data_IF_366026706814
#
_entry.id   IF_366026706814
#
_cell.length_a   1.000
_cell.length_b   1.000
_cell.length_c   1.000
_cell.angle_alpha   90.00
_cell.angle_beta   90.00
_cell.angle_gamma   90.00
#
_symmetry.space_group_name_H-M   'P 1'
#
loop_
_entity.id
_entity.type
_entity.pdbx_description
1 polymer ?
#
# COMPACT_ATOMS: atom_id res chain seq x y z
N UNK A 1 -48.01 38.69 19.62
CA UNK A 1 -47.88 37.90 18.65
C UNK A 1 -46.23 37.31 18.26
N UNK A 2 -45.13 37.20 19.16
CA UNK A 2 -44.16 36.67 19.07
C UNK A 2 -43.72 35.27 19.14
N UNK A 3 -44.51 34.50 18.51
CA UNK A 3 -44.60 33.14 18.70
C UNK A 3 -44.65 32.02 17.49
N UNK A 4 -45.00 32.85 17.20
CA UNK A 4 -45.85 31.78 15.46
C UNK A 4 -44.80 32.05 14.14
N UNK A 5 -43.66 32.92 14.69
CA UNK A 5 -42.55 33.42 13.58
C UNK A 5 -41.55 32.46 13.10
N UNK A 6 -41.13 31.76 14.99
CA UNK A 6 -39.85 30.52 14.49
C UNK A 6 -40.76 29.43 14.10
N UNK A 7 -41.77 28.83 14.42
CA UNK A 7 -42.56 27.92 13.49
C UNK A 7 -42.90 28.13 12.17
N UNK A 8 -43.21 29.40 12.30
CA UNK A 8 -43.63 29.33 10.70
C UNK A 8 -42.33 29.41 9.51
N UNK A 9 -41.05 29.85 10.17
CA UNK A 9 -39.84 29.31 9.87
C UNK A 9 -39.35 28.44 9.72
N UNK A 10 -39.83 27.67 10.72
CA UNK A 10 -39.23 26.03 11.15
C UNK A 10 -39.70 25.28 9.61
N UNK A 11 -41.33 25.65 9.23
CA UNK A 11 -42.18 24.89 8.51
C UNK A 11 -41.80 25.16 7.22
N UNK A 12 -41.40 26.63 6.82
CA UNK A 12 -41.03 26.92 5.47
C UNK A 12 -39.13 26.60 5.62
N UNK A 13 -38.28 26.41 6.12
CA UNK A 13 -37.16 25.85 6.25
C UNK A 13 -37.09 24.22 6.11
N UNK A 14 -37.93 23.18 6.65
CA UNK A 14 -38.22 21.98 6.07
C UNK A 14 -39.00 21.93 4.75
N UNK A 15 -40.01 22.44 4.25
CA UNK A 15 -40.57 22.44 3.26
C UNK A 15 -39.78 22.78 2.11
N UNK A 16 -39.02 23.85 2.33
CA UNK A 16 -37.55 23.89 1.35
C UNK A 16 -36.40 23.07 0.94
N UNK A 17 -35.47 22.52 2.09
CA UNK A 17 -35.22 21.42 2.36
C UNK A 17 -35.70 20.65 1.26
N UNK A 18 -36.56 19.82 1.93
CA UNK A 18 -37.34 18.66 1.45
C UNK A 18 -37.81 18.75 -0.04
N UNK A 19 -38.14 19.97 -0.53
CA UNK A 19 -38.71 20.20 -2.19
C UNK A 19 -37.33 20.11 -2.48
N UNK A 20 -36.89 21.19 -2.55
CA UNK A 20 -34.94 20.89 -3.33
C UNK A 20 -34.67 19.96 -3.20
N UNK A 21 -34.72 18.78 -2.08
CA UNK A 21 -34.01 17.57 -2.18
C UNK A 21 -34.64 16.56 -3.72
N UNK A 22 -35.77 16.44 -3.24
CA UNK A 22 -36.86 15.76 -4.08
C UNK A 22 -36.50 16.19 -5.91
N UNK A 23 -36.78 17.48 -6.34
CA UNK A 23 -36.32 18.14 -7.45
C UNK A 23 -35.10 17.55 -7.99
N UNK A 24 -33.84 17.80 -7.07
CA UNK A 24 -32.45 16.97 -7.30
C UNK A 24 -32.46 15.83 -8.29
N UNK A 25 -32.11 15.87 -9.24
CA UNK A 25 -31.52 15.04 -9.91
C UNK A 25 -30.37 13.69 -9.10
N UNK A 26 -30.83 12.88 -9.23
CA UNK A 26 -29.34 11.55 -8.75
C UNK A 26 -28.07 12.06 -9.07
N UNK A 27 -27.54 12.61 -8.21
CA UNK A 27 -25.40 13.25 -9.01
C UNK A 27 -25.36 11.97 -9.64
N UNK A 28 -24.43 12.30 -10.73
CA UNK A 28 -23.44 11.20 -11.36
C UNK A 28 -22.27 11.17 -10.25
N UNK A 29 -21.62 9.87 -10.04
CA UNK A 29 -20.49 10.11 -8.81
C UNK A 29 -19.58 10.93 -9.53
N UNK A 30 -19.35 11.19 -8.79
CA UNK A 30 -18.18 12.37 -9.40
C UNK A 30 -16.65 12.24 -9.51
N UNK A 31 -16.50 12.72 -10.92
CA UNK A 31 -14.82 12.15 -10.90
C UNK A 31 -14.50 13.77 -11.30
N UNK A 32 -13.19 14.04 -10.84
CA UNK A 32 -12.25 14.62 -10.94
C UNK A 32 -12.36 16.51 -10.33
N UNK A 33 -11.10 16.94 -9.71
CA UNK A 33 -10.08 17.76 -9.93
C UNK A 33 -10.23 18.44 -8.66
N UNK A 34 -8.60 18.74 -8.11
CA UNK A 34 -7.51 18.96 -6.87
C UNK A 34 -8.08 20.07 -6.47
N UNK A 35 -7.89 20.61 -5.51
CA UNK A 35 -5.88 21.11 -4.93
C UNK A 35 -5.75 20.02 -3.41
N UNK A 36 -4.95 20.03 -3.83
CA UNK A 36 -2.81 20.17 -2.74
C UNK A 36 -3.35 19.10 -1.60
N UNK A 37 -2.42 18.36 -1.04
CA UNK A 37 -1.93 18.02 0.42
C UNK A 37 -2.71 17.04 1.28
N UNK A 38 -2.61 16.02 1.14
CA UNK A 38 -2.76 14.81 1.93
C UNK A 38 -2.68 13.11 1.23
N UNK A 39 -1.48 12.58 1.37
CA UNK A 39 -1.00 11.60 0.79
C UNK A 39 -1.56 10.27 1.26
N UNK A 40 -2.67 9.90 1.26
CA UNK A 40 -3.51 9.19 1.63
C UNK A 40 -3.49 7.65 0.11
N UNK A 41 -2.44 6.40 0.20
CA UNK A 41 -2.71 6.11 -0.97
C UNK A 41 -4.14 5.41 -1.61
N UNK A 42 -4.81 5.43 -2.00
CA UNK A 42 -5.60 4.58 -2.39
C UNK A 42 -5.25 3.55 -3.10
N UNK A 43 -5.89 2.08 -2.65
CA UNK A 43 -5.99 1.09 -3.27
C UNK A 43 -6.25 0.79 -4.66
N UNK A 44 -5.93 1.02 -5.20
CA UNK A 44 -6.12 0.63 -7.02
C UNK A 44 -6.03 -1.06 -6.80
N UNK A 45 -7.37 -1.45 -6.65
CA UNK A 45 -7.61 -3.07 -7.29
C UNK A 45 -7.31 -3.26 -8.86
N UNK A 46 -5.75 -3.98 -8.98
CA UNK A 46 -5.13 -4.53 -10.63
C UNK A 46 -6.05 -5.12 -10.97
N UNK A 47 -6.80 -4.84 -11.74
CA UNK A 47 -7.67 -6.31 -12.38
C UNK A 47 -6.82 -7.24 -12.95
N UNK A 48 -7.35 -8.34 -12.66
CA UNK A 48 -6.82 -9.73 -12.86
C UNK A 48 -6.46 -9.55 -14.39
N UNK A 49 -5.40 -10.51 -14.86
CA UNK A 49 -5.55 -10.86 -16.24
C UNK A 49 -5.85 -12.07 -16.84
N UNK A 50 -6.08 -12.32 -17.75
CA UNK A 50 -6.82 -13.83 -18.29
C UNK A 50 -6.00 -14.64 -18.62
N UNK A 51 -5.30 -15.59 -17.05
CA UNK A 51 -5.03 -17.06 -17.56
C UNK A 51 -4.76 -17.53 -16.09
N UNK A 52 -4.78 -18.31 -15.82
CA UNK A 52 -4.53 -19.35 -14.50
C UNK A 52 -4.39 -18.07 -13.62
N UNK A 53 -4.73 -16.61 -13.46
CA UNK A 53 -4.02 -15.89 -13.22
C UNK A 53 -3.21 -15.60 -11.42
N UNK A 54 -2.26 -15.64 -11.91
CA UNK A 54 -1.56 -15.30 -10.69
C UNK A 54 -2.06 -14.11 -9.49
N UNK A 55 -2.18 -14.09 -8.09
CA UNK A 55 -2.77 -13.20 -7.84
C UNK A 55 -1.54 -11.96 -7.19
N UNK A 56 -1.70 -10.99 -6.92
CA UNK A 56 -0.94 -10.17 -6.11
C UNK A 56 -1.41 -9.64 -5.11
N UNK A 57 -0.69 -10.01 -3.86
CA UNK A 57 -1.25 -9.07 -2.25
C UNK A 57 -0.02 -8.13 -1.89
N UNK A 58 -0.71 -7.20 -1.83
CA UNK A 58 0.15 -6.22 -1.57
C UNK A 58 0.62 -6.13 -0.12
N UNK A 59 1.87 -5.69 0.38
CA UNK A 59 1.68 -6.18 2.02
C UNK A 59 1.55 -4.44 2.84
N UNK A 60 0.86 -4.45 3.57
CA UNK A 60 -0.17 -3.43 4.32
C UNK A 60 1.18 -2.00 4.52
N UNK A 61 1.91 -2.61 5.07
CA UNK A 61 2.54 -1.42 5.50
C UNK A 61 4.40 -1.45 4.64
N UNK A 62 5.11 -0.60 4.74
CA UNK A 62 5.83 -0.64 4.27
C UNK A 62 7.02 -0.68 4.86
N UNK A 63 8.22 -1.61 4.31
CA UNK A 63 9.47 -1.85 5.18
C UNK A 63 10.56 -0.64 5.31
N UNK A 64 11.45 -0.76 6.55
CA UNK A 64 11.79 0.61 6.35
C UNK A 64 13.41 -0.06 7.10
N UNK A 65 14.80 0.41 6.55
CA UNK A 65 15.71 -0.22 7.08
C UNK A 65 17.01 0.93 6.97
N UNK A 66 17.47 0.80 8.38
CA UNK A 66 19.00 1.69 8.05
C UNK A 66 19.84 1.35 7.61
N UNK A 67 20.74 1.77 6.81
CA UNK A 67 21.78 1.70 6.35
C UNK A 67 23.22 1.87 7.27
N UNK A 68 23.87 1.05 7.97
CA UNK A 68 25.12 1.77 8.78
C UNK A 68 26.06 2.35 8.12
N UNK A 69 26.63 3.22 8.37
CA UNK A 69 28.20 3.76 8.02
C UNK A 69 29.04 3.74 9.23
N UNK A 70 29.81 2.88 9.32
CA UNK A 70 30.40 2.72 10.68
C UNK A 70 29.47 2.34 11.81
N UNK A 71 29.63 2.86 12.91
CA UNK A 71 28.80 2.75 14.13
C UNK A 71 27.24 3.93 14.05
N UNK A 72 27.50 4.82 12.76
CA UNK A 72 25.85 5.33 12.88
C UNK A 72 24.74 5.22 11.59
N UNK A 73 23.80 5.79 11.62
CA UNK A 73 22.76 5.58 10.68
C UNK A 73 23.45 6.57 9.09
N UNK A 74 23.86 5.89 8.25
CA UNK A 74 23.96 7.11 7.37
C UNK A 74 22.80 7.19 6.21
N UNK A 75 22.12 6.55 6.05
CA UNK A 75 20.81 6.73 5.35
C UNK A 75 19.37 5.50 5.67
N UNK A 76 18.29 6.00 5.40
CA UNK A 76 17.14 5.00 5.69
C UNK A 76 16.60 4.65 4.38
N UNK A 77 16.54 3.30 4.29
CA UNK A 77 15.36 2.60 3.03
C UNK A 77 14.25 2.01 3.31
N UNK A 78 13.29 3.20 2.47
CA UNK A 78 11.66 3.01 2.85
C UNK A 78 11.31 1.59 1.50
N UNK A 79 11.19 0.16 1.26
CA UNK A 79 10.29 -0.20 0.08
C UNK A 79 8.80 -0.96 0.63
N UNK A 80 8.23 -0.64 -0.85
CA UNK A 80 6.66 -1.20 -0.59
C UNK A 80 6.57 -2.49 -1.18
N UNK A 81 6.36 -3.95 -0.53
CA UNK A 81 6.51 -4.92 -1.62
C UNK A 81 5.02 -5.50 -1.42
N UNK A 82 5.02 -6.24 -2.77
CA UNK A 82 3.81 -7.42 -3.38
C UNK A 82 4.08 -8.84 -3.41
N UNK A 83 3.88 -9.72 -2.77
CA UNK A 83 3.88 -10.86 -3.42
C UNK A 83 2.88 -11.48 -4.43
N UNK A 84 3.26 -11.82 -5.00
CA UNK A 84 3.25 -12.66 -6.09
C UNK A 84 2.73 -14.33 -5.93
N UNK A 85 1.75 -14.53 -5.57
CA UNK A 85 1.13 -15.87 -4.86
C UNK A 85 -0.13 -16.93 -6.35
N UNK A 86 -0.10 -17.88 -6.03
CA UNK A 86 -0.92 -18.66 -6.53
C UNK A 86 -2.50 -18.50 -5.86
N UNK A 87 -3.68 -18.13 -7.50
CA UNK A 87 -5.14 -18.42 -7.23
C UNK A 87 -5.38 -18.95 -6.28
N UNK A 88 -6.19 -18.09 -5.17
CA UNK A 88 -7.18 -18.28 -3.58
C UNK A 88 -5.97 -18.44 -2.80
N UNK A 89 -4.72 -18.04 -2.75
CA UNK A 89 -3.78 -17.91 -1.74
C UNK A 89 -4.12 -16.43 -0.83
N UNK A 90 -4.60 -16.00 -1.39
CA UNK A 90 -4.60 -14.64 -0.97
C UNK A 90 -4.58 -14.13 0.69
N UNK A 91 -6.08 -15.42 1.23
CA UNK A 91 -5.85 -14.79 2.74
C UNK A 91 -4.95 -15.67 3.47
N UNK A 92 -4.33 -16.76 3.11
CA UNK A 92 -3.55 -17.68 3.86
C UNK A 92 -2.33 -16.51 3.77
N UNK A 93 -1.88 -15.83 3.11
CA UNK A 93 -0.84 -14.76 3.13
C UNK A 93 -1.06 -13.32 4.38
N UNK A 94 -2.58 -13.38 4.15
CA UNK A 94 -2.19 -12.37 5.41
C UNK A 94 -2.69 -13.09 6.60
N UNK A 95 -3.34 -14.29 6.97
CA UNK A 95 -2.97 -14.91 8.50
C UNK A 95 -1.29 -14.90 8.45
N UNK A 96 -0.44 -15.40 7.35
CA UNK A 96 1.04 -15.22 7.81
C UNK A 96 1.82 -14.19 7.93
N UNK A 97 1.20 -13.00 7.16
CA UNK A 97 1.48 -11.47 7.09
C UNK A 97 2.62 -11.13 8.07
N UNK A 98 2.29 -11.24 9.26
CA UNK A 98 3.67 -11.05 10.21
C UNK A 98 5.06 -11.83 10.18
N UNK A 99 4.38 -13.12 10.44
CA UNK A 99 5.94 -14.29 9.94
C UNK A 99 6.50 -14.17 8.66
N UNK A 100 5.86 -13.81 7.21
CA UNK A 100 6.26 -12.97 6.20
C UNK A 100 7.39 -12.45 6.13
N UNK A 101 6.52 -10.70 6.67
CA UNK A 101 7.03 -9.04 7.53
C UNK A 101 8.23 -9.98 8.17
N UNK A 102 8.27 -10.76 9.31
CA UNK A 102 9.52 -10.84 10.24
C UNK A 102 10.17 -11.40 9.05
N UNK A 103 10.74 -12.66 8.52
CA UNK A 103 11.29 -12.87 7.53
C UNK A 103 12.05 -12.36 6.26
N UNK A 104 11.28 -11.26 5.74
CA UNK A 104 11.59 -10.40 4.78
C UNK A 104 12.40 -9.49 5.38
N UNK A 105 11.85 -8.50 6.25
CA UNK A 105 12.66 -7.89 7.30
C UNK A 105 14.00 -7.52 7.69
N UNK A 106 14.30 -9.08 7.96
CA UNK A 106 15.60 -9.91 8.04
C UNK A 106 16.51 -9.71 6.73
N UNK A 107 15.83 -10.32 5.80
CA UNK A 107 16.84 -10.40 4.45
C UNK A 107 17.06 -8.78 4.20
N UNK A 108 16.15 -7.93 4.41
CA UNK A 108 16.34 -6.40 3.90
C UNK A 108 17.50 -6.30 4.90
N UNK A 109 17.61 -6.38 6.09
CA UNK A 109 18.48 -5.88 6.93
C UNK A 109 20.14 -6.66 6.63
N UNK A 110 20.14 -8.13 6.74
CA UNK A 110 21.13 -8.72 5.76
C UNK A 110 21.67 -7.93 4.35
N UNK A 111 21.06 -7.58 3.71
CA UNK A 111 21.31 -7.17 2.41
C UNK A 111 21.92 -5.86 2.48
N UNK A 112 21.25 -4.86 3.84
CA UNK A 112 21.51 -3.74 3.91
C UNK A 112 23.07 -3.90 4.69
N UNK A 113 23.28 -4.62 5.46
CA UNK A 113 24.33 -4.85 6.32
C UNK A 113 25.46 -5.75 5.58
N UNK A 114 25.38 -6.46 4.28
CA UNK A 114 26.49 -6.35 2.96
C UNK A 114 26.68 -5.64 2.38
N UNK A 115 25.96 -4.05 2.34
CA UNK A 115 26.05 -2.83 1.81
C UNK A 115 25.03 -2.69 0.17
N UNK A 116 24.54 -3.63 0.17
CA UNK A 116 23.64 -3.72 -0.97
C UNK A 116 22.52 -2.32 -1.33
N UNK A 117 22.31 -1.90 -0.13
CA UNK A 117 21.76 0.02 -0.42
C UNK A 117 23.15 1.15 -0.45
N UNK A 118 23.90 0.55 -0.61
CA UNK A 118 24.72 1.73 -0.81
C UNK A 118 24.84 2.38 -2.22
N UNK A 119 25.84 3.36 -3.04
CA UNK A 119 26.03 4.14 -4.19
C UNK A 119 25.15 3.78 -5.05
N UNK A 120 24.94 1.93 -5.50
CA UNK A 120 24.30 1.45 -6.41
C UNK A 120 23.04 0.72 -6.32
N UNK A 121 22.50 1.14 -5.43
CA UNK A 121 21.52 0.46 -4.94
C UNK A 121 20.41 -0.02 -5.52
N UNK A 122 19.64 1.05 -7.06
CA UNK A 122 19.01 1.17 -7.82
C UNK A 122 19.56 -0.31 -9.28
N UNK A 123 20.74 -0.30 -9.18
CA UNK A 123 21.72 -1.61 -10.33
C UNK A 123 20.55 -2.54 -10.49
N UNK A 124 20.46 -2.64 -11.47
CA UNK A 124 19.17 -4.23 -12.23
C UNK A 124 20.11 -5.19 -11.27
N UNK A 125 21.40 -5.36 -11.20
CA UNK A 125 22.18 -6.52 -10.34
C UNK A 125 21.64 -6.95 -9.10
N UNK A 126 21.75 -5.76 -9.01
CA UNK A 126 21.85 -5.80 -7.21
C UNK A 126 20.22 -6.06 -6.86
N UNK A 127 19.09 -5.23 -7.55
CA UNK A 127 17.63 -5.55 -7.45
C UNK A 127 17.25 -6.97 -8.02
N UNK A 128 17.98 -7.71 -8.76
CA UNK A 128 17.64 -8.79 -9.05
C UNK A 128 17.87 -10.00 -8.27
N UNK A 129 19.14 -9.44 -7.22
CA UNK A 129 19.94 -10.57 -6.39
C UNK A 129 18.68 -9.57 -4.77
N UNK A 130 18.63 -8.96 -4.49
CA UNK A 130 17.75 -8.74 -3.60
C UNK A 130 16.09 -9.54 -3.74
N UNK A 131 15.63 -9.23 -5.16
CA UNK A 131 14.38 -10.02 -5.23
C UNK A 131 14.28 -11.45 -5.56
N UNK A 132 15.20 -11.77 -5.65
CA UNK A 132 15.67 -13.38 -5.47
C UNK A 132 15.62 -13.88 -3.78
N UNK A 133 16.52 -12.76 -3.14
CA UNK A 133 16.91 -13.70 -1.53
C UNK A 133 15.02 -13.19 -1.32
N UNK A 134 14.67 -12.65 -1.30
CA UNK A 134 13.24 -12.19 -0.57
C UNK A 134 12.26 -13.17 -1.06
N UNK A 135 12.07 -13.54 -2.61
CA UNK A 135 11.07 -14.43 -2.67
C UNK A 135 11.63 -16.17 -2.44
N UNK A 136 13.15 -16.61 -1.91
CA UNK A 136 13.39 -16.95 -1.57
C UNK A 136 12.80 -17.84 0.19
N UNK A 137 13.36 -16.94 0.87
CA UNK A 137 12.59 -16.37 1.86
C UNK A 137 11.42 -16.40 2.09
N UNK A 138 10.40 -16.16 1.05
CA UNK A 138 8.98 -15.89 1.11
C UNK A 138 8.58 -17.09 0.76
N UNK A 139 8.85 -18.31 0.12
CA UNK A 139 9.17 -20.02 -0.31
C UNK A 139 9.34 -20.93 0.99
N UNK A 140 9.94 -20.26 1.69
CA UNK A 140 10.01 -20.85 2.99
C UNK A 140 9.21 -21.07 3.79
N UNK A 141 8.58 -19.75 3.89
CA UNK A 141 7.54 -19.68 4.93
C UNK A 141 5.95 -20.16 4.48
N UNK A 142 5.97 -20.33 3.17
CA UNK A 142 4.80 -20.91 2.51
C UNK A 142 5.04 -21.69 1.04
N UNK A 143 5.84 -22.65 1.43
CA UNK A 143 6.12 -23.52 0.24
C UNK A 143 4.91 -23.58 -0.46
N UNK A 144 4.93 -23.68 -2.08
CA UNK A 144 3.70 -23.68 -3.10
C UNK A 144 3.03 -22.66 -3.32
N UNK A 145 2.68 -21.63 -2.46
CA UNK A 145 1.81 -20.91 -2.43
C UNK A 145 2.42 -19.36 -3.09
N UNK A 146 3.12 -18.86 -2.73
CA UNK A 146 4.25 -17.66 -3.10
C UNK A 146 5.15 -18.01 -4.20
N UNK A 147 4.65 -17.55 -5.13
CA UNK A 147 6.17 -17.56 -6.82
C UNK A 147 7.32 -16.67 -6.61
N UNK A 148 6.69 -15.69 -6.20
CA UNK A 148 7.69 -14.03 -6.53
C UNK A 148 8.04 -12.69 -5.70
N UNK A 149 8.61 -12.10 -5.01
CA UNK A 149 8.36 -10.87 -4.55
C UNK A 149 8.61 -9.67 -5.82
N UNK A 150 7.55 -9.09 -5.61
CA UNK A 150 7.81 -7.73 -6.27
C UNK A 150 8.28 -6.30 -5.51
N UNK A 151 9.24 -5.90 -5.36
CA UNK A 151 9.50 -4.15 -5.36
C UNK A 151 8.96 -3.24 -5.94
N UNK A 152 7.66 -3.11 -5.04
CA UNK A 152 6.66 -2.15 -6.08
C UNK A 152 7.23 -0.24 -5.87
N UNK A 153 7.55 -0.23 -4.94
CA UNK A 153 8.07 1.37 -4.50
C UNK A 153 9.41 1.32 -3.51
N UNK A 154 10.62 1.80 -3.62
CA UNK A 154 11.84 2.38 -2.84
C UNK A 154 12.43 3.24 -2.98
N UNK A 155 12.50 4.01 -1.99
CA UNK A 155 12.83 5.29 -1.67
C UNK A 155 14.54 5.16 -0.90
N UNK A 156 15.23 5.59 -1.01
CA UNK A 156 16.96 6.22 -0.11
C UNK A 156 16.61 7.68 0.69
N UNK A 157 17.05 8.12 2.05
CA UNK A 157 17.30 8.83 2.13
C UNK A 157 18.51 8.87 3.03
N UNK A 158 19.27 9.92 2.59
CA UNK A 158 20.37 10.03 3.39
C UNK A 158 20.63 10.98 4.84
N UNK A 159 21.42 10.67 5.87
CA UNK A 159 20.94 11.29 7.28
C UNK A 159 21.95 12.04 7.52
#
# INVERSE_FOLDING_TARGET
MGKLLPVLLALAGLGAGVGAGLMLPAAPAPQAAAPTEACAPAETEVAPPPDGSREYVKLAQQFVVPVLEGDRVGAMVVLSLSLEVLPGAREAVFEREPKLRDTLLQVLFDHANMGGFGAEFMGAANLDLLRRSLAEAARQIMPDRITDVLIVDMARQDV
#
